data_IF_709452880308
#
_entry.id   IF_709452880308
#
_cell.length_a   1.000
_cell.length_b   1.000
_cell.length_c   1.000
_cell.angle_alpha   90.00
_cell.angle_beta   90.00
_cell.angle_gamma   90.00
#
_symmetry.space_group_name_H-M   'P 1'
#
loop_
_entity.id
_entity.type
_entity.pdbx_description
1 polymer ?
#
# COMPACT_ATOMS: atom_id res chain seq x y z
N UNK A 1 -0.59 16.80 5.08
CA UNK A 1 0.52 16.94 3.96
C UNK A 1 0.05 18.15 2.70
N UNK A 2 1.08 18.50 2.40
CA UNK A 2 0.58 19.36 1.14
C UNK A 2 1.18 18.34 -0.22
N UNK A 3 0.82 18.71 -1.06
CA UNK A 3 0.74 17.44 -2.40
C UNK A 3 0.68 18.81 -3.25
N UNK A 4 1.80 18.99 -3.70
CA UNK A 4 2.12 20.15 -4.56
C UNK A 4 2.86 19.11 -5.85
N UNK A 5 1.89 19.20 -7.47
CA UNK A 5 2.73 18.66 -8.24
C UNK A 5 4.05 18.50 -8.44
N UNK A 6 4.46 17.78 -8.75
CA UNK A 6 6.43 18.00 -8.75
C UNK A 6 7.09 17.59 -8.08
N UNK A 7 6.56 18.04 -6.77
CA UNK A 7 7.04 17.66 -5.07
C UNK A 7 7.41 16.66 -4.98
N UNK A 8 8.52 16.25 -4.24
CA UNK A 8 9.15 14.81 -4.15
C UNK A 8 8.62 14.70 -2.50
N UNK A 9 7.86 13.46 -1.98
CA UNK A 9 7.04 12.84 -0.77
C UNK A 9 7.66 12.39 0.18
N UNK A 10 8.13 12.40 1.19
CA UNK A 10 8.70 11.28 2.22
C UNK A 10 7.91 11.06 3.01
N UNK A 11 6.86 9.99 2.79
CA UNK A 11 5.82 10.07 3.01
C UNK A 11 6.24 9.43 5.07
N UNK A 12 6.91 8.62 5.51
CA UNK A 12 7.73 8.28 6.86
C UNK A 12 7.54 9.75 7.74
N UNK A 13 8.84 10.80 6.35
CA UNK A 13 9.18 11.68 7.26
C UNK A 13 8.04 12.80 7.50
N UNK A 14 7.26 12.79 6.45
CA UNK A 14 6.29 13.99 6.74
C UNK A 14 4.74 13.71 7.50
N UNK A 15 4.91 12.42 8.20
CA UNK A 15 3.52 12.27 8.72
C UNK A 15 4.16 11.20 10.15
N UNK A 16 4.63 11.56 10.75
CA UNK A 16 5.31 11.34 11.96
C UNK A 16 4.50 10.87 13.09
N UNK A 17 4.00 9.62 13.73
CA UNK A 17 3.10 9.32 14.74
C UNK A 17 3.21 10.43 15.55
N UNK A 18 1.51 10.93 16.30
CA UNK A 18 1.41 11.79 17.97
C UNK A 18 1.25 10.65 18.64
N UNK A 19 1.63 11.07 19.37
CA UNK A 19 1.76 10.02 20.71
C UNK A 19 0.35 9.90 20.97
N UNK A 20 -0.35 8.91 21.16
CA UNK A 20 -1.87 8.24 21.62
C UNK A 20 -2.68 8.11 20.72
N UNK A 21 -2.38 8.34 19.41
CA UNK A 21 -2.78 8.97 18.27
C UNK A 21 -2.84 7.98 16.92
N UNK A 22 -4.17 8.15 16.21
CA UNK A 22 -4.11 7.12 14.90
C UNK A 22 -4.71 8.72 13.85
N UNK A 23 -4.12 9.19 13.09
CA UNK A 23 -4.29 9.96 12.20
C UNK A 23 -4.03 9.73 11.43
N UNK A 24 -4.94 9.95 10.20
CA UNK A 24 -4.83 9.87 8.80
C UNK A 24 -5.50 10.73 8.07
N UNK A 25 -4.46 10.63 6.60
CA UNK A 25 -5.06 12.30 5.80
C UNK A 25 -5.10 11.69 4.67
N UNK A 26 -6.61 11.95 4.10
CA UNK A 26 -6.93 11.58 2.63
C UNK A 26 -6.41 12.19 1.38
N UNK A 27 -5.44 11.46 0.58
CA UNK A 27 -4.93 12.39 -0.36
C UNK A 27 -5.64 12.64 -1.32
N UNK A 28 -6.16 11.52 -1.63
CA UNK A 28 -7.10 11.46 -3.04
C UNK A 28 -8.33 10.75 -2.42
N UNK A 29 -8.95 10.86 -3.30
CA UNK A 29 -10.38 9.66 -3.23
C UNK A 29 -11.55 10.18 -4.45
N UNK A 30 -12.10 9.20 -5.23
CA UNK A 30 -13.25 9.42 -5.74
C UNK A 30 -14.26 8.47 -5.53
N UNK A 31 -15.02 8.07 -6.02
CA UNK A 31 -16.36 6.86 -5.72
C UNK A 31 -15.76 5.58 -6.63
N UNK A 32 -14.69 5.45 -6.15
CA UNK A 32 -13.85 4.37 -7.16
C UNK A 32 -12.57 3.94 -6.05
N UNK A 33 -11.92 4.93 -6.34
CA UNK A 33 -10.70 4.76 -5.68
C UNK A 33 -10.29 5.51 -4.22
N UNK A 34 -9.13 5.71 -4.00
CA UNK A 34 -8.54 6.45 -2.56
C UNK A 34 -7.40 6.31 -2.35
N UNK A 35 -6.92 7.23 -1.85
CA UNK A 35 -4.99 7.00 -1.56
C UNK A 35 -5.09 8.22 -0.07
N UNK A 36 -4.64 7.08 0.58
CA UNK A 36 -5.05 7.58 2.22
C UNK A 36 -3.23 7.64 2.91
N UNK A 37 -2.74 8.46 3.57
CA UNK A 37 -1.77 8.29 4.43
C UNK A 37 -2.02 8.02 6.13
N UNK A 38 -1.35 7.18 6.53
CA UNK A 38 -2.01 6.78 8.50
C UNK A 38 -0.72 6.68 9.04
N UNK A 39 -0.80 7.56 9.96
CA UNK A 39 0.42 7.05 10.92
C UNK A 39 0.00 6.55 12.29
N UNK A 40 -0.15 5.80 12.92
CA UNK A 40 -0.39 4.76 13.89
C UNK A 40 0.86 4.93 15.23
N UNK A 41 0.46 5.91 16.33
CA UNK A 41 1.07 5.83 17.62
C UNK A 41 1.33 4.35 18.13
N UNK A 42 2.34 3.87 18.77
CA UNK A 42 2.88 2.82 19.46
C UNK A 42 1.02 2.25 20.78
N UNK A 43 0.81 1.73 20.52
CA UNK A 43 -0.09 0.85 21.50
C UNK A 43 -1.34 1.19 20.64
N UNK A 44 -1.40 1.63 19.35
CA UNK A 44 -2.85 2.39 18.85
C UNK A 44 -3.51 1.30 17.69
N UNK A 45 -4.81 1.03 17.75
CA UNK A 45 -5.56 0.38 16.45
C UNK A 45 -6.47 0.74 15.77
N UNK A 46 -6.91 0.23 14.75
CA UNK A 46 -8.06 0.52 13.75
C UNK A 46 -8.93 -0.79 14.22
N UNK A 47 -10.71 -0.27 14.45
CA UNK A 47 -11.26 -1.47 14.53
C UNK A 47 -11.56 -1.90 13.16
N UNK A 48 -11.79 -3.69 13.35
CA UNK A 48 -12.21 -4.29 12.24
C UNK A 48 -13.19 -3.80 11.63
N UNK A 49 -13.18 -3.28 10.16
CA UNK A 49 -14.40 -2.87 9.54
C UNK A 49 -14.17 -4.20 7.98
N UNK A 50 -15.66 -4.00 7.76
CA UNK A 50 -15.87 -4.71 6.52
C UNK A 50 -15.63 -3.68 5.11
N UNK A 51 -14.92 -4.06 4.04
CA UNK A 51 -14.77 -3.65 2.74
C UNK A 51 -15.17 -4.57 1.79
N UNK A 52 -15.62 -4.43 0.44
CA UNK A 52 -16.44 -5.25 -0.35
C UNK A 52 -15.12 -4.64 -1.86
N UNK A 53 -14.06 -4.45 -1.45
CA UNK A 53 -13.22 -3.81 -2.19
C UNK A 53 -11.75 -3.96 -1.41
N UNK A 54 -10.80 -4.50 -2.09
CA UNK A 54 -9.33 -4.72 -1.45
C UNK A 54 -8.47 -3.72 -1.37
N UNK A 55 -7.54 -3.14 -0.72
CA UNK A 55 -7.15 -2.07 -0.43
C UNK A 55 -5.46 -2.57 -0.36
N UNK A 56 -4.69 -2.01 -0.92
CA UNK A 56 -3.17 -2.48 -0.86
C UNK A 56 -3.05 -1.40 0.28
N UNK A 57 -2.00 -2.00 1.22
CA UNK A 57 -1.72 -1.33 2.82
C UNK A 57 0.45 -1.35 2.21
N UNK A 58 0.76 -0.33 2.16
CA UNK A 58 2.31 -0.58 2.56
C UNK A 58 3.08 0.09 3.46
N UNK A 59 3.53 -0.22 4.47
CA UNK A 59 4.44 0.32 5.70
C UNK A 59 5.70 0.77 5.10
N UNK A 60 6.15 1.88 5.32
CA UNK A 60 6.81 2.97 5.23
C UNK A 60 7.85 2.83 6.41
N UNK A 61 7.03 2.94 7.65
CA UNK A 61 7.98 2.97 8.88
C UNK A 61 7.51 2.15 10.20
N UNK A 62 8.26 1.62 10.83
CA UNK A 62 7.24 0.50 12.24
C UNK A 62 7.01 -0.61 11.65
N UNK A 63 5.92 -1.13 12.18
CA UNK A 63 5.19 -2.23 11.54
C UNK A 63 4.03 -2.13 12.05
N UNK A 64 2.94 -3.30 11.66
CA UNK A 64 1.82 -3.27 11.95
C UNK A 64 1.26 -4.28 11.53
N UNK A 65 0.26 -5.13 12.78
CA UNK A 65 -0.61 -6.42 12.51
C UNK A 65 -1.75 -6.26 11.86
N UNK A 66 -2.04 -7.16 10.91
CA UNK A 66 -3.19 -6.55 10.02
C UNK A 66 -4.01 -8.07 10.51
N UNK A 67 -5.35 -7.83 10.77
CA UNK A 67 -5.67 -9.19 11.20
C UNK A 67 -7.52 -9.41 10.92
N UNK A 68 -7.97 -10.33 10.68
CA UNK A 68 -9.11 -10.77 10.45
C UNK A 68 -10.21 -11.07 11.80
N UNK A 69 -11.43 -11.46 11.70
CA UNK A 69 -12.42 -12.04 12.57
C UNK A 69 -12.47 -13.45 12.35
N UNK A 70 -12.02 -13.83 10.80
CA UNK A 70 -11.59 -15.07 10.98
C UNK A 70 -10.24 -16.08 11.14
N UNK A 71 -9.79 -15.04 12.03
CA UNK A 71 -8.53 -15.78 12.91
C UNK A 71 -6.97 -15.31 12.06
N UNK A 72 -6.93 -14.75 10.49
CA UNK A 72 -5.66 -14.38 10.03
C UNK A 72 -5.50 -13.23 11.13
N UNK A 73 -3.75 -12.98 11.34
CA UNK A 73 -2.75 -12.53 12.05
C UNK A 73 -1.73 -12.11 11.32
N UNK A 74 -1.05 -11.23 10.08
CA UNK A 74 -0.14 -10.83 9.55
C UNK A 74 0.96 -9.83 10.02
N UNK A 75 1.94 -9.33 10.37
CA UNK A 75 3.09 -8.44 10.75
C UNK A 75 3.57 -8.20 9.32
N UNK A 76 3.06 -6.93 9.32
CA UNK A 76 3.30 -6.10 7.82
C UNK A 76 4.77 -5.13 8.34
N UNK A 77 5.82 -5.76 8.18
CA UNK A 77 7.03 -4.38 8.38
C UNK A 77 7.27 -3.56 7.09
N UNK A 78 8.45 -1.95 7.89
CA UNK A 78 8.65 -0.77 6.85
C UNK A 78 9.09 -1.62 5.43
N UNK A 79 8.98 -0.93 3.85
CA UNK A 79 9.31 -1.79 3.04
C UNK A 79 8.05 -3.36 2.82
N UNK A 80 7.22 -3.61 3.51
CA UNK A 80 6.11 -4.59 2.84
C UNK A 80 4.97 -4.13 2.73
N UNK A 81 4.15 -4.61 2.16
CA UNK A 81 3.16 -4.81 1.87
C UNK A 81 1.95 -5.87 1.91
N UNK A 82 0.46 -5.55 1.51
CA UNK A 82 -0.40 -6.31 1.90
C UNK A 82 -1.97 -6.48 1.35
N UNK A 83 -2.31 -6.90 0.49
CA UNK A 83 -3.71 -6.59 -0.24
C UNK A 83 -4.94 -7.30 1.12
N UNK A 84 -5.80 -6.52 1.08
CA UNK A 84 -6.40 -6.79 2.27
C UNK A 84 -7.75 -8.13 1.92
N UNK A 85 -8.08 -8.67 2.39
CA UNK A 85 -9.14 -9.43 2.00
C UNK A 85 -10.18 -8.80 1.90
N UNK A 86 -11.59 -9.31 1.48
CA UNK A 86 -13.02 -8.34 1.09
C UNK A 86 -13.76 -9.59 1.98
N UNK A 87 -14.88 -8.93 2.55
CA UNK A 87 -15.86 -9.36 2.59
C UNK A 87 -15.45 -10.46 3.62
N UNK A 88 -14.74 -9.31 4.97
CA UNK A 88 -14.28 -10.07 5.92
C UNK A 88 -13.90 -9.17 6.71
N UNK A 89 -14.29 -8.94 8.52
CA UNK A 89 -13.67 -7.57 9.36
C UNK A 89 -11.92 -7.65 9.00
N UNK A 90 -11.64 -6.60 8.62
CA UNK A 90 -10.14 -6.29 8.64
C UNK A 90 -9.70 -5.11 9.87
N UNK A 91 -9.05 -5.55 10.84
CA UNK A 91 -8.43 -4.19 11.54
C UNK A 91 -6.60 -4.13 11.41
N UNK A 92 -6.18 -3.29 12.31
CA UNK A 92 -4.73 -3.11 12.19
C UNK A 92 -4.77 -2.67 13.67
N UNK A 93 -3.44 -3.19 14.02
CA UNK A 93 -2.47 -2.60 15.20
C UNK A 93 -1.43 -2.50 15.20
N UNK A 94 -0.45 -2.09 15.64
CA UNK A 94 0.66 -1.44 15.80
C UNK A 94 1.22 -1.50 17.81
N UNK A 95 2.25 -1.87 17.84
CA UNK A 95 2.69 -1.67 19.75
C UNK A 95 3.82 -0.72 19.07
N UNK A 96 4.24 -0.92 18.54
CA UNK A 96 6.32 0.63 18.53
C UNK A 96 5.37 1.91 17.66
N UNK A 97 3.93 1.55 16.84
CA UNK A 97 3.84 3.13 15.74
C UNK A 97 4.34 2.39 14.03
N UNK A 98 3.70 3.21 13.19
CA UNK A 98 3.52 2.77 11.89
C UNK A 98 3.11 4.02 11.33
N UNK A 99 4.10 4.24 9.83
CA UNK A 99 3.55 4.87 9.22
C UNK A 99 3.05 4.11 7.81
N UNK A 100 2.17 4.02 7.54
CA UNK A 100 1.71 3.44 6.13
C UNK A 100 0.46 4.28 5.23
N UNK A 101 0.54 3.63 3.80
CA UNK A 101 -0.51 4.17 2.77
C UNK A 101 -1.64 2.84 3.23
N UNK A 102 -2.29 3.62 2.51
CA UNK A 102 -3.45 2.81 1.79
C UNK A 102 -4.36 3.48 0.91
N UNK A 103 -4.24 2.04 -0.39
CA UNK A 103 -4.94 2.20 -1.35
C UNK A 103 -5.79 1.49 -1.90
N UNK A 104 -7.04 2.04 -1.70
CA UNK A 104 -8.25 1.20 -2.41
C UNK A 104 -8.72 1.20 -3.89
N UNK A 105 -8.91 -0.19 -4.05
CA UNK A 105 -9.06 -0.17 -5.60
C UNK A 105 -11.17 -0.55 -6.18
N UNK A 106 -11.09 0.21 -7.08
CA UNK A 106 -12.66 -0.45 -7.68
C UNK A 106 -12.99 -1.92 -7.51
N UNK A 107 -14.10 -1.87 -7.27
CA UNK A 107 -14.66 -3.61 -6.71
C UNK A 107 -13.99 -4.71 -8.00
N UNK A 108 -14.46 -3.91 -9.30
CA UNK A 108 -14.12 -5.08 -10.29
C UNK A 108 -12.67 -5.54 -10.40
N UNK A 109 -12.03 -4.94 -9.75
CA UNK A 109 -10.64 -4.63 -10.29
C UNK A 109 -9.80 -6.32 -10.35
N UNK A 110 -9.32 -6.23 -11.49
CA UNK A 110 -8.20 -7.47 -11.80
C UNK A 110 -7.01 -7.35 -11.32
N UNK A 111 -6.64 -8.67 -9.91
CA UNK A 111 -5.51 -8.15 -9.62
C UNK A 111 -4.66 -9.42 -10.21
N UNK A 112 -2.88 -9.36 -10.50
CA UNK A 112 -2.19 -10.43 -11.12
C UNK A 112 -2.02 -11.30 -10.20
N UNK A 113 -2.15 -12.99 -10.74
CA UNK A 113 -2.03 -13.88 -9.63
C UNK A 113 -1.39 -14.30 -8.99
N UNK A 114 0.00 -13.47 -9.18
CA UNK A 114 0.80 -13.27 -8.31
C UNK A 114 0.79 -12.47 -6.63
N UNK A 115 -0.48 -11.61 -6.63
CA UNK A 115 -0.69 -10.78 -5.35
C UNK A 115 -1.95 -11.76 -5.15
N UNK A 116 -1.83 -12.59 -3.57
CA UNK A 116 -2.81 -13.25 -2.71
C UNK A 116 -3.20 -11.85 -1.88
N UNK A 117 -4.92 -12.42 -1.57
CA UNK A 117 -4.98 -11.03 -0.35
C UNK A 117 -4.38 -12.08 0.75
N UNK A 118 -4.14 -11.14 1.65
CA UNK A 118 -3.97 -11.80 3.09
C UNK A 118 -2.25 -12.23 3.14
N UNK A 119 -1.94 -12.59 1.96
CA UNK A 119 0.06 -12.50 1.75
C UNK A 119 0.68 -11.43 2.40
N UNK A 120 1.76 -11.62 2.86
CA UNK A 120 2.62 -9.65 2.55
C UNK A 120 3.71 -10.53 1.32
N UNK A 121 4.30 -9.08 1.04
CA UNK A 121 5.12 -9.23 -0.35
C UNK A 121 5.68 -7.76 -0.12
N UNK A 122 7.01 -7.52 -0.87
CA UNK A 122 7.66 -6.39 -1.09
C UNK A 122 7.52 -6.36 -2.33
N UNK A 123 7.31 -5.17 -2.41
CA UNK A 123 7.09 -4.79 -4.35
C UNK A 123 8.20 -4.96 -5.13
N UNK A 124 9.25 -4.47 -4.13
CA UNK A 124 10.63 -4.82 -4.91
C UNK A 124 11.10 -6.29 -5.34
N UNK A 125 10.27 -7.24 -4.67
CA UNK A 125 10.85 -9.13 -5.10
C UNK A 125 9.79 -9.44 -5.83
N UNK A 126 8.74 -8.70 -6.35
CA UNK A 126 8.24 -9.11 -7.37
C UNK A 126 8.50 -8.70 -8.69
N UNK A 127 9.50 -8.51 -9.00
CA UNK A 127 10.37 -8.03 -10.48
C UNK A 127 11.58 -8.10 -10.24
N UNK A 128 12.77 -9.00 -11.14
CA UNK A 128 13.94 -8.99 -11.05
C UNK A 128 14.53 -7.68 -11.87
N UNK A 129 15.53 -7.50 -11.43
CA UNK A 129 16.15 -7.07 -12.60
C UNK A 129 17.37 -8.07 -13.86
N UNK A 130 16.92 -7.44 -14.75
CA UNK A 130 17.56 -8.19 -16.22
C UNK A 130 18.75 -7.22 -16.78
N UNK A 131 19.47 -7.51 -17.09
CA UNK A 131 21.28 -7.01 -17.33
C UNK A 131 20.66 -6.36 -18.97
N UNK A 132 20.86 -4.85 -18.87
CA UNK A 132 20.47 -4.58 -20.17
C UNK A 132 18.90 -3.87 -20.56
N UNK A 133 18.01 -4.10 -19.60
CA UNK A 133 16.18 -3.83 -19.97
C UNK A 133 15.84 -3.44 -18.83
N UNK A 134 14.95 -3.06 -19.29
CA UNK A 134 13.68 -2.08 -18.66
C UNK A 134 12.81 -3.45 -18.27
N UNK A 135 12.10 -3.82 -17.54
CA UNK A 135 11.09 -4.98 -17.23
C UNK A 135 9.73 -4.15 -16.69
N UNK A 136 8.76 -4.74 -16.84
CA UNK A 136 7.32 -3.76 -16.72
C UNK A 136 6.49 -5.32 -15.81
N UNK A 137 5.82 -5.19 -14.88
CA UNK A 137 4.37 -5.71 -15.09
C UNK A 137 3.13 -5.26 -14.24
N UNK A 138 2.26 -5.60 -15.15
CA UNK A 138 0.92 -4.92 -14.39
C UNK A 138 0.58 -5.47 -13.20
N UNK A 139 0.58 -5.08 -11.77
CA UNK A 139 -0.26 -5.96 -10.93
C UNK A 139 -1.75 -5.55 -11.01
N UNK A 140 -2.31 -4.48 -10.96
CA UNK A 140 -3.64 -4.39 -11.12
C UNK A 140 -3.95 -3.28 -12.07
N UNK A 141 -5.19 -3.86 -12.66
CA UNK A 141 -5.52 -3.02 -14.22
C UNK A 141 -6.77 -3.14 -14.06
N UNK A 142 -7.54 -2.08 -14.10
CA UNK A 142 -8.73 -1.99 -14.67
C UNK A 142 -8.89 -0.84 -15.57
N UNK A 143 -9.91 -0.07 -15.96
CA UNK A 143 -10.36 0.94 -16.89
C UNK A 143 -9.76 2.38 -16.68
N UNK A 144 -10.09 2.70 -15.59
CA UNK A 144 -8.95 4.07 -14.70
C UNK A 144 -8.24 3.90 -14.10
N UNK A 145 -7.54 2.65 -13.76
CA UNK A 145 -6.47 2.91 -13.02
C UNK A 145 -5.42 1.05 -13.26
N UNK A 146 -4.39 2.20 -13.35
CA UNK A 146 -2.61 0.87 -13.90
C UNK A 146 -2.09 0.99 -13.05
N UNK A 147 -2.00 -0.27 -12.18
CA UNK A 147 -0.69 -0.14 -11.04
C UNK A 147 0.46 -0.90 -11.96
N UNK A 148 1.34 -0.53 -11.87
CA UNK A 148 2.43 -1.37 -12.21
C UNK A 148 3.77 -0.73 -11.53
N UNK A 149 4.46 -1.91 -11.36
CA UNK A 149 6.33 -1.92 -11.09
C UNK A 149 7.34 -1.87 -12.61
N UNK A 150 8.27 -1.39 -11.84
CA UNK A 150 9.17 -1.47 -13.29
C UNK A 150 10.48 -1.65 -12.67
N UNK A 151 11.46 -2.48 -12.95
CA UNK A 151 12.90 -2.33 -12.93
C UNK A 151 13.58 -2.09 -14.32
N UNK A 152 14.54 -1.27 -13.72
CA UNK A 152 15.36 -0.44 -14.90
C UNK A 152 16.86 -1.07 -14.44
N UNK A 153 17.62 -1.46 -14.94
CA UNK A 153 18.65 -1.70 -15.02
C UNK A 153 19.61 -0.45 -15.15
N UNK A 154 21.18 -0.97 -14.49
CA UNK A 154 21.76 0.53 -14.62
C UNK A 154 21.96 0.91 -16.17
N UNK A 155 21.64 2.40 -16.41
CA UNK A 155 22.04 2.82 -17.75
C UNK A 155 20.53 2.26 -18.69
N UNK A 156 19.32 1.58 -18.11
CA UNK A 156 18.54 2.29 -18.78
C UNK A 156 17.50 3.42 -18.57
N UNK A 157 16.44 3.65 -19.40
CA UNK A 157 15.70 4.75 -19.25
C UNK A 157 14.40 4.84 -20.36
N UNK A 158 13.59 5.30 -19.77
CA UNK A 158 12.59 5.53 -20.69
C UNK A 158 12.69 6.97 -21.86
N UNK A 159 12.20 6.36 -22.56
CA UNK A 159 12.05 7.94 -23.66
C UNK A 159 10.98 8.36 -23.50
N UNK A 160 11.35 9.62 -23.36
CA UNK A 160 9.88 10.71 -24.26
C UNK A 160 9.04 10.47 -24.89
N UNK A 161 7.77 9.45 -24.35
CA UNK A 161 6.87 9.23 -25.58
C UNK A 161 5.32 10.32 -25.41
N UNK A 162 4.70 10.60 -26.12
CA UNK A 162 3.69 10.48 -26.24
C UNK A 162 2.46 9.90 -26.19
#
# INVERSE_FOLDING_TARGET
MRTEAGRVIRIAEENQPVPGCTVSEQIFQDDEKSFSVFSMAGGTSISAEIYTYHKLLTVYSGSMDVFTSDGMSRRVNAGESLISPTNVPVGMKTDTGCVYTETGFPKETTMNQILRAGDVFKLKDLLPYQEGRIVNMDLIHEKNLKFVIMSFDEGTGLSEHA
#
